data_IF_451764646396
#
_entry.id   IF_451764646396
#
_cell.length_a   1.000
_cell.length_b   1.000
_cell.length_c   1.000
_cell.angle_alpha   90.00
_cell.angle_beta   90.00
_cell.angle_gamma   90.00
#
_symmetry.space_group_name_H-M   'P 1'
#
loop_
_entity.id
_entity.type
_entity.pdbx_description
1 polymer ?
#
# COMPACT_ATOMS: atom_id res chain seq x y z
N UNK A 1 -68.15 36.72 66.82
CA UNK A 1 -69.09 36.74 65.39
C UNK A 1 -68.28 36.71 64.39
N UNK A 2 -68.87 36.16 62.97
CA UNK A 2 -68.22 35.47 61.70
C UNK A 2 -67.08 35.95 61.42
N UNK A 3 -65.97 34.93 60.81
CA UNK A 3 -64.96 35.32 60.27
C UNK A 3 -65.05 35.81 58.71
N UNK A 4 -64.73 36.21 57.97
CA UNK A 4 -64.78 36.69 56.45
C UNK A 4 -63.06 36.22 56.01
N UNK A 5 -62.87 35.52 55.14
CA UNK A 5 -62.02 34.62 54.12
C UNK A 5 -62.15 34.93 52.99
N UNK A 6 -61.19 36.19 52.45
CA UNK A 6 -61.68 36.56 50.98
C UNK A 6 -60.40 35.29 50.32
N UNK A 7 -60.73 34.58 49.66
CA UNK A 7 -59.92 33.52 48.45
C UNK A 7 -59.19 34.86 47.41
N UNK A 8 -58.58 34.41 46.61
CA UNK A 8 -57.40 34.72 45.96
C UNK A 8 -57.04 33.59 45.16
N UNK A 9 -57.96 33.96 43.71
CA UNK A 9 -57.44 32.86 42.91
C UNK A 9 -56.55 32.88 42.20
N UNK A 10 -55.83 32.02 42.41
CA UNK A 10 -54.48 31.44 41.32
C UNK A 10 -54.46 31.72 39.75
N UNK A 11 -54.29 32.34 39.13
CA UNK A 11 -54.03 32.62 37.74
C UNK A 11 -52.04 32.13 37.35
N UNK A 12 -51.26 30.89 37.35
CA UNK A 12 -50.25 30.73 37.15
C UNK A 12 -50.31 30.56 34.83
N UNK A 13 -49.76 31.56 34.74
CA UNK A 13 -49.12 31.03 32.74
C UNK A 13 -48.48 30.11 33.06
N UNK A 14 -48.92 29.17 31.95
CA UNK A 14 -48.21 28.19 31.65
C UNK A 14 -47.25 28.31 30.15
N UNK A 15 -45.77 28.72 30.83
CA UNK A 15 -45.18 28.74 29.81
C UNK A 15 -44.77 27.86 29.18
N UNK A 16 -45.23 27.18 27.55
CA UNK A 16 -44.86 26.23 27.47
C UNK A 16 -42.99 26.31 26.50
N UNK A 17 -42.30 25.99 27.78
CA UNK A 17 -40.75 25.72 27.17
C UNK A 17 -40.49 24.83 25.93
N UNK A 18 -40.73 25.05 24.09
CA UNK A 18 -40.44 24.84 23.06
C UNK A 18 -39.31 24.14 23.73
N UNK A 19 -38.46 22.96 23.81
CA UNK A 19 -37.13 22.60 23.64
C UNK A 19 -36.90 22.66 22.28
N UNK A 20 -36.05 23.42 21.42
CA UNK A 20 -35.68 23.42 20.00
C UNK A 20 -34.70 22.26 20.57
N UNK A 21 -34.85 21.20 19.92
CA UNK A 21 -34.21 20.29 19.38
C UNK A 21 -32.92 20.80 18.76
N UNK A 22 -31.69 20.88 18.85
CA UNK A 22 -30.38 21.45 17.87
C UNK A 22 -30.85 20.12 17.01
N UNK A 23 -30.22 20.01 15.74
CA UNK A 23 -30.37 19.14 14.99
C UNK A 23 -29.09 17.71 15.52
N UNK A 24 -29.05 16.68 15.91
CA UNK A 24 -28.04 15.85 16.81
C UNK A 24 -27.43 15.68 15.03
N UNK A 25 -26.06 16.64 15.21
CA UNK A 25 -24.70 16.37 14.65
C UNK A 25 -24.46 14.73 14.57
N UNK A 26 -25.10 14.26 12.69
CA UNK A 26 -24.82 13.11 13.05
C UNK A 26 -23.20 12.33 13.19
N UNK A 27 -23.31 11.96 14.31
CA UNK A 27 -21.94 11.76 14.87
C UNK A 27 -20.86 10.57 14.01
N UNK A 28 -19.17 11.61 13.30
CA UNK A 28 -18.80 10.68 12.66
C UNK A 28 -18.42 9.12 12.93
N UNK A 29 -18.49 9.23 13.98
CA UNK A 29 -18.03 7.91 15.00
C UNK A 29 -19.26 6.90 14.08
N UNK A 30 -20.85 7.42 14.25
CA UNK A 30 -21.51 6.20 13.46
C UNK A 30 -21.46 5.35 12.59
N UNK A 31 -20.58 6.41 11.72
CA UNK A 31 -20.60 5.92 10.15
C UNK A 31 -19.11 5.17 10.26
N UNK A 32 -18.74 5.55 11.31
CA UNK A 32 -16.87 4.67 10.88
C UNK A 32 -17.45 3.32 12.04
N UNK A 33 -18.59 3.25 12.90
CA UNK A 33 -18.50 2.00 13.64
C UNK A 33 -20.11 0.87 12.65
N UNK A 34 -20.64 1.49 11.92
CA UNK A 34 -20.83 0.93 10.66
C UNK A 34 -19.91 -0.06 10.08
N UNK A 35 -19.17 0.73 9.31
CA UNK A 35 -17.83 0.44 8.28
C UNK A 35 -17.34 -0.79 9.06
N UNK A 36 -16.84 -0.87 10.38
CA UNK A 36 -16.06 -1.65 11.08
C UNK A 36 -16.85 -3.17 11.43
N UNK A 37 -18.21 -3.00 11.22
CA UNK A 37 -19.06 -4.14 11.18
C UNK A 37 -18.83 -4.48 9.85
N UNK A 38 -18.96 -3.73 8.56
CA UNK A 38 -19.08 -4.36 7.66
C UNK A 38 -20.76 -3.65 6.74
N UNK A 39 -21.23 -2.74 7.75
CA UNK A 39 -22.27 -1.87 6.98
C UNK A 39 -22.19 -1.01 6.08
N UNK A 40 -21.33 -1.15 4.87
CA UNK A 40 -20.63 0.27 4.02
C UNK A 40 -21.93 1.32 4.05
N UNK A 41 -23.52 0.45 3.12
CA UNK A 41 -24.18 1.33 2.65
C UNK A 41 -24.77 1.88 4.02
N UNK A 42 -24.98 1.58 5.53
CA UNK A 42 -25.77 2.07 6.87
C UNK A 42 -24.20 3.84 6.69
N UNK A 43 -22.71 2.99 7.09
CA UNK A 43 -21.56 3.98 6.84
C UNK A 43 -21.86 5.43 6.05
N UNK A 44 -22.37 4.77 4.72
CA UNK A 44 -22.03 6.11 3.76
C UNK A 44 -23.40 7.09 4.03
N UNK A 45 -24.73 6.35 4.89
CA UNK A 45 -26.00 6.88 5.06
C UNK A 45 -25.56 8.28 5.92
N UNK A 46 -24.52 7.82 7.16
CA UNK A 46 -24.38 8.24 8.59
C UNK A 46 -23.72 9.22 7.84
N UNK A 47 -22.67 8.98 7.27
CA UNK A 47 -21.40 9.90 6.76
C UNK A 47 -21.65 11.35 5.75
N UNK A 48 -23.36 11.41 5.16
CA UNK A 48 -22.98 11.97 3.98
C UNK A 48 -23.77 13.29 4.67
N UNK A 49 -24.80 13.19 5.34
CA UNK A 49 -24.90 14.84 5.97
C UNK A 49 -24.04 15.42 6.63
N UNK A 50 -23.05 14.89 7.35
CA UNK A 50 -22.01 15.48 8.10
C UNK A 50 -21.06 15.61 6.94
N UNK A 51 -21.04 14.73 6.07
CA UNK A 51 -19.96 15.63 5.13
C UNK A 51 -20.56 16.93 4.31
N UNK A 52 -21.53 16.95 3.85
CA UNK A 52 -22.71 17.99 3.54
C UNK A 52 -22.46 19.29 4.28
N UNK A 53 -22.62 18.86 5.49
CA UNK A 53 -23.09 20.08 6.43
C UNK A 53 -20.89 20.71 6.46
N UNK A 54 -20.32 19.95 6.43
CA UNK A 54 -18.85 20.84 6.16
C UNK A 54 -17.39 19.70 7.05
N UNK A 55 -18.18 18.84 7.65
CA UNK A 55 -17.46 18.01 8.10
C UNK A 55 -16.70 17.06 7.43
N UNK A 56 -14.79 17.58 7.82
CA UNK A 56 -13.89 16.93 7.28
C UNK A 56 -13.64 15.45 7.15
N UNK A 57 -14.06 14.88 8.36
CA UNK A 57 -13.90 13.59 8.81
C UNK A 57 -14.78 12.89 8.08
N UNK A 58 -15.64 13.21 7.89
CA UNK A 58 -17.42 13.03 7.37
C UNK A 58 -16.77 12.85 5.50
N UNK A 59 -15.84 14.18 4.99
CA UNK A 59 -15.95 14.22 3.92
C UNK A 59 -14.76 12.92 3.28
N UNK A 60 -13.59 12.94 4.24
CA UNK A 60 -12.92 11.88 3.80
C UNK A 60 -13.05 10.64 4.02
N UNK A 61 -14.21 10.27 4.52
CA UNK A 61 -15.19 8.88 4.93
C UNK A 61 -15.26 8.61 3.66
N UNK A 62 -16.20 9.55 3.28
CA UNK A 62 -16.71 9.69 1.86
C UNK A 62 -16.31 9.45 0.33
N UNK A 63 -15.45 10.22 0.66
CA UNK A 63 -14.04 10.15 -0.27
C UNK A 63 -13.57 8.42 -0.25
N UNK A 64 -13.64 7.86 0.63
CA UNK A 64 -12.57 6.70 0.72
C UNK A 64 -13.74 5.41 0.27
N UNK A 65 -14.99 6.00 0.85
CA UNK A 65 -16.32 4.91 0.10
C UNK A 65 -16.14 4.78 -1.12
N UNK A 66 -16.60 5.89 -1.78
CA UNK A 66 -16.31 5.98 -3.34
C UNK A 66 -14.89 5.48 -4.35
N UNK A 67 -13.63 6.05 -3.56
CA UNK A 67 -12.76 5.08 -3.91
C UNK A 67 -12.65 3.45 -3.73
N UNK A 68 -13.40 2.80 -3.10
CA UNK A 68 -13.82 1.52 -2.80
C UNK A 68 -14.21 0.75 -3.40
N UNK A 69 -15.37 1.88 -3.59
CA UNK A 69 -16.70 0.80 -4.16
C UNK A 69 -17.84 0.52 -2.86
N UNK A 70 -17.46 0.84 -1.87
CA UNK A 70 -18.28 0.20 -1.17
C UNK A 70 -19.19 1.25 0.19
N UNK A 71 -20.58 0.63 -0.22
CA UNK A 71 -21.52 1.30 -0.08
C UNK A 71 -22.22 2.19 -0.89
N UNK A 72 -21.56 2.61 -1.92
CA UNK A 72 -21.56 3.62 -3.43
C UNK A 72 -20.68 2.36 -4.16
N UNK A 73 -21.19 3.02 -5.53
CA UNK A 73 -20.55 2.29 -7.11
C UNK A 73 -19.02 2.97 -6.55
N UNK A 74 -17.80 2.51 -7.18
CA UNK A 74 -16.23 2.94 -7.43
C UNK A 74 -16.69 4.19 -8.42
N UNK A 75 -16.39 5.42 -8.10
CA UNK A 75 -16.13 6.77 -8.53
C UNK A 75 -15.02 7.46 -8.49
N UNK A 76 -14.28 7.52 -8.92
CA UNK A 76 -12.66 8.40 -8.61
C UNK A 76 -12.78 9.68 -8.69
N UNK A 77 -13.71 10.41 -9.58
CA UNK A 77 -14.29 12.00 -9.81
C UNK A 77 -14.84 12.50 -8.60
N UNK A 78 -15.34 11.50 -7.51
CA UNK A 78 -16.32 11.67 -6.73
C UNK A 78 -15.54 11.65 -5.42
N UNK A 79 -14.62 10.51 -5.70
CA UNK A 79 -13.40 10.71 -4.37
C UNK A 79 -12.69 11.73 -4.04
N UNK A 80 -11.58 11.76 -5.45
CA UNK A 80 -11.09 13.30 -5.18
C UNK A 80 -11.79 14.61 -5.07
N UNK A 81 -12.95 14.77 -5.78
CA UNK A 81 -13.47 15.91 -5.13
C UNK A 81 -14.64 15.88 -3.48
N UNK A 82 -14.31 14.84 -2.80
CA UNK A 82 -14.29 14.59 -1.42
C UNK A 82 -13.08 15.00 -0.73
N UNK A 83 -12.32 14.01 -1.55
CA UNK A 83 -10.79 14.02 -0.54
C UNK A 83 -10.46 16.00 -1.02
N UNK A 84 -10.90 16.56 -2.00
CA UNK A 84 -10.26 17.61 -2.41
C UNK A 84 -11.13 18.80 -1.40
N UNK A 85 -12.37 18.41 -0.71
CA UNK A 85 -12.71 19.38 0.52
C UNK A 85 -12.22 19.28 1.59
N UNK A 86 -11.95 18.10 2.03
CA UNK A 86 -11.46 17.67 3.52
C UNK A 86 -10.27 18.01 3.44
N UNK A 87 -8.73 18.37 2.15
CA UNK A 87 -8.06 18.57 1.78
C UNK A 87 -7.93 20.45 2.51
N UNK A 88 -8.79 20.75 1.82
CA UNK A 88 -8.85 22.62 1.91
C UNK A 88 -9.14 22.94 3.54
N UNK A 89 -9.44 21.59 4.29
CA UNK A 89 -9.84 22.13 5.29
C UNK A 89 -8.55 21.86 6.42
N UNK A 90 -7.29 20.97 5.73
CA UNK A 90 -6.34 20.82 6.57
C UNK A 90 -6.19 19.38 7.20
N UNK A 91 -7.33 18.21 6.62
CA UNK A 91 -7.36 16.87 6.71
C UNK A 91 -5.96 15.96 5.90
N UNK A 92 -5.01 15.83 6.48
CA UNK A 92 -3.86 15.04 6.38
C UNK A 92 -3.92 13.75 5.67
N UNK A 93 -4.98 12.91 5.94
CA UNK A 93 -5.36 11.86 5.13
C UNK A 93 -6.20 11.98 4.14
N UNK A 94 -6.51 12.94 3.79
CA UNK A 94 -7.59 13.47 2.75
C UNK A 94 -6.28 13.88 1.44
N UNK A 95 -6.05 15.01 2.03
CA UNK A 95 -4.35 15.32 1.21
C UNK A 95 -3.73 14.20 0.59
N UNK A 96 -3.43 13.50 1.52
CA UNK A 96 -2.49 12.12 1.15
C UNK A 96 -3.18 11.36 -0.25
N UNK A 97 -4.67 10.91 0.38
CA UNK A 97 -5.23 10.15 -0.55
C UNK A 97 -5.50 10.90 -2.33
N UNK A 98 -5.54 12.16 -2.16
CA UNK A 98 -6.18 13.51 -2.98
C UNK A 98 -4.46 13.70 -3.82
N UNK A 99 -3.57 13.24 -3.31
CA UNK A 99 -2.21 13.21 -4.53
C UNK A 99 -2.15 11.88 -4.95
N UNK A 100 -2.66 10.86 -4.48
CA UNK A 100 -2.39 9.33 -5.29
C UNK A 100 -3.51 9.44 -6.27
N UNK A 101 -5.16 9.95 -5.79
CA UNK A 101 -5.42 9.86 -6.82
C UNK A 101 -5.44 10.38 -7.97
N UNK A 102 -4.80 12.03 -7.88
CA UNK A 102 -4.35 13.20 -9.65
C UNK A 102 -3.25 11.98 -9.90
N UNK A 103 -2.50 11.29 -9.05
CA UNK A 103 -1.33 10.31 -9.62
C UNK A 103 -1.61 9.62 -10.67
N UNK A 104 -3.15 8.31 -10.29
CA UNK A 104 -3.26 7.49 -10.89
C UNK A 104 -4.10 8.07 -12.35
N UNK A 105 -5.09 9.32 -11.98
CA UNK A 105 -5.55 9.46 -13.06
C UNK A 105 -4.11 10.43 -13.93
N UNK A 106 -3.10 10.15 -14.26
CA UNK A 106 -1.96 10.77 -15.17
C UNK A 106 -2.26 12.05 -14.49
N UNK A 107 -2.77 12.85 -13.47
CA UNK A 107 -2.63 14.42 -13.68
C UNK A 107 -1.45 14.44 -12.72
N UNK A 108 0.01 14.16 -13.05
CA UNK A 108 1.12 13.91 -12.17
C UNK A 108 1.57 15.17 -11.87
N UNK A 109 1.70 16.07 -12.66
CA UNK A 109 1.76 17.74 -11.69
C UNK A 109 1.53 18.27 -11.01
N UNK A 110 -0.32 17.79 -11.62
CA UNK A 110 -1.01 18.21 -10.05
C UNK A 110 -1.05 17.55 -8.36
N UNK A 111 -0.74 16.48 -8.87
CA UNK A 111 -0.26 15.34 -7.70
C UNK A 111 0.96 15.73 -6.98
N UNK A 112 2.09 16.34 -7.57
CA UNK A 112 3.35 16.21 -7.11
C UNK A 112 3.25 17.03 -5.61
N UNK A 113 2.74 18.36 -5.66
CA UNK A 113 2.81 19.38 -4.51
C UNK A 113 2.21 18.34 -3.38
N UNK A 114 1.11 17.85 -3.56
CA UNK A 114 0.65 16.59 -2.37
C UNK A 114 1.09 15.63 -2.36
N UNK A 115 1.82 14.66 -3.01
CA UNK A 115 3.02 13.67 -2.70
C UNK A 115 4.47 14.14 -2.11
N UNK A 116 4.92 15.49 -2.26
CA UNK A 116 6.10 15.98 -1.28
C UNK A 116 5.63 15.73 -0.33
N UNK A 117 4.40 16.78 0.15
CA UNK A 117 4.39 16.92 1.28
C UNK A 117 4.04 15.94 2.51
N UNK A 118 3.03 14.74 1.67
CA UNK A 118 2.96 14.09 2.39
C UNK A 118 3.95 12.98 2.46
N UNK A 119 5.17 12.57 2.00
CA UNK A 119 6.14 12.02 2.01
C UNK A 119 7.12 12.92 2.71
N UNK A 120 7.10 14.08 3.43
CA UNK A 120 7.79 14.67 3.88
C UNK A 120 7.26 14.37 5.34
N UNK A 121 6.29 14.16 5.43
CA UNK A 121 5.04 13.50 6.67
C UNK A 121 5.55 12.11 6.73
N UNK A 122 6.07 11.35 6.02
CA UNK A 122 6.30 10.08 6.00
C UNK A 122 5.68 9.18 5.76
N UNK A 123 4.66 9.55 4.49
CA UNK A 123 3.57 9.06 4.31
C UNK A 123 3.81 7.83 2.98
N UNK A 124 4.13 6.53 3.15
CA UNK A 124 4.57 5.35 2.70
C UNK A 124 4.65 5.66 1.27
N UNK A 125 3.56 5.47 0.92
CA UNK A 125 3.18 5.17 -0.54
C UNK A 125 3.25 6.40 -1.33
N UNK A 126 3.45 7.90 -0.76
CA UNK A 126 3.95 9.34 -1.46
C UNK A 126 5.30 9.11 -1.62
N UNK A 127 6.03 8.65 -0.33
CA UNK A 127 7.37 8.15 -0.25
C UNK A 127 8.01 7.30 -1.27
N UNK A 128 7.30 6.23 -1.80
CA UNK A 128 7.65 5.02 -2.76
C UNK A 128 7.45 6.37 -4.31
N UNK A 129 6.40 7.19 -4.16
CA UNK A 129 6.22 7.23 -5.66
C UNK A 129 7.12 8.35 -5.64
N UNK A 130 7.83 9.18 -4.80
CA UNK A 130 8.53 10.43 -4.78
C UNK A 130 10.31 9.64 -5.34
N UNK A 131 10.27 8.54 -4.66
CA UNK A 131 11.27 7.64 -4.66
C UNK A 131 11.65 7.34 -6.02
N UNK A 132 10.21 7.20 -7.08
CA UNK A 132 10.14 6.38 -8.11
C UNK A 132 10.90 7.62 -8.65
N UNK A 133 10.23 8.82 -8.34
CA UNK A 133 10.31 10.02 -9.55
C UNK A 133 11.83 10.40 -9.32
N UNK A 134 12.60 10.49 -8.14
CA UNK A 134 13.80 10.58 -7.85
C UNK A 134 14.85 9.71 -8.69
N UNK A 135 14.45 8.24 -8.54
CA UNK A 135 15.19 7.43 -9.51
C UNK A 135 15.08 7.65 -11.11
N UNK A 136 14.09 7.79 -11.76
CA UNK A 136 13.68 8.24 -12.99
C UNK A 136 14.01 9.41 -13.48
N UNK A 137 14.13 10.42 -12.59
CA UNK A 137 14.40 11.50 -12.93
C UNK A 137 13.95 12.15 -13.70
N UNK A 138 12.10 12.26 -13.43
CA UNK A 138 10.59 12.06 -13.63
C UNK A 138 9.88 12.77 -12.91
N UNK A 139 9.68 14.04 -13.18
CA UNK A 139 8.86 15.18 -12.12
C UNK A 139 9.74 15.50 -10.79
N UNK A 140 10.86 14.93 -10.78
CA UNK A 140 11.36 15.10 -9.55
C UNK A 140 13.27 14.96 -10.26
N UNK A 141 13.84 16.15 -9.87
CA UNK A 141 15.64 15.83 -10.03
C UNK A 141 15.96 14.03 -9.77
N UNK A 142 16.77 14.44 -11.33
CA UNK A 142 17.64 12.68 -10.66
C UNK A 142 17.78 12.39 -9.29
N UNK A 143 18.13 11.54 -8.53
CA UNK A 143 18.80 11.73 -7.15
C UNK A 143 18.52 10.20 -6.30
N UNK A 144 19.79 9.23 -7.01
CA UNK A 144 19.26 8.17 -6.61
C UNK A 144 20.01 7.48 -5.00
N UNK A 145 20.75 8.27 -4.38
CA UNK A 145 20.69 8.56 -3.03
C UNK A 145 19.36 8.35 -2.40
N UNK A 146 18.81 9.86 -2.63
CA UNK A 146 17.32 10.12 -2.34
C UNK A 146 15.71 8.95 -2.60
N UNK A 147 16.60 8.30 -4.04
CA UNK A 147 15.43 7.47 -4.46
C UNK A 147 15.52 6.69 -2.98
N UNK A 148 16.80 5.85 -3.04
CA UNK A 148 16.99 4.52 -2.45
C UNK A 148 16.64 4.63 -0.48
N UNK A 149 16.53 6.09 -0.28
CA UNK A 149 16.33 6.39 0.74
C UNK A 149 14.39 6.03 1.52
N UNK A 150 14.24 7.22 0.36
CA UNK A 150 12.36 7.13 0.51
C UNK A 150 11.55 5.85 0.15
N UNK A 151 12.09 4.85 -0.92
CA UNK A 151 12.18 3.38 -1.47
C UNK A 151 12.42 2.41 0.11
N UNK A 152 13.62 3.02 0.70
CA UNK A 152 13.80 2.17 1.98
C UNK A 152 12.98 2.46 3.19
N UNK A 153 12.80 3.95 3.17
CA UNK A 153 11.41 4.48 4.59
C UNK A 153 10.03 3.84 3.90
N UNK A 154 9.53 3.49 2.72
CA UNK A 154 8.46 3.10 2.78
C UNK A 154 8.35 1.51 2.11
N UNK A 155 9.45 1.16 2.23
CA UNK A 155 9.62 -0.51 2.85
C UNK A 155 9.76 -1.34 4.13
N UNK A 156 10.74 0.39 4.79
CA UNK A 156 10.67 -0.35 6.35
C UNK A 156 8.99 -0.11 7.23
N UNK A 157 8.34 1.05 6.57
CA UNK A 157 7.06 1.43 6.91
C UNK A 157 5.99 0.04 6.95
N UNK A 158 6.46 -1.04 6.24
CA UNK A 158 5.80 -1.76 5.01
C UNK A 158 4.97 -1.68 4.41
N UNK A 159 5.09 -1.21 3.12
CA UNK A 159 5.06 -1.11 1.96
C UNK A 159 5.40 -1.94 0.95
N UNK A 160 4.88 -3.25 1.15
CA UNK A 160 5.15 -4.50 -0.06
C UNK A 160 5.75 -4.14 -1.00
N UNK A 161 5.33 -3.03 -2.03
CA UNK A 161 5.88 -2.93 -3.00
C UNK A 161 7.22 -2.19 -3.10
N UNK A 162 7.25 -1.33 -2.31
CA UNK A 162 8.44 -1.10 -2.16
C UNK A 162 9.55 -1.64 -1.67
N UNK A 163 8.95 -2.81 -0.75
CA UNK A 163 9.99 -3.65 -0.65
C UNK A 163 10.37 -4.66 -1.19
N UNK A 164 9.72 -4.55 -2.52
CA UNK A 164 9.92 -5.54 -3.75
C UNK A 164 11.00 -4.32 -4.77
N UNK A 165 10.72 -3.46 -4.74
CA UNK A 165 11.16 -2.50 -5.19
C UNK A 165 12.62 -1.92 -4.73
N UNK A 166 12.97 -2.27 -3.37
CA UNK A 166 13.79 -1.93 -2.91
C UNK A 166 15.40 -2.94 -3.44
N UNK A 167 14.59 -3.83 -3.45
CA UNK A 167 15.22 -5.08 -3.65
C UNK A 167 15.81 -5.29 -5.32
N UNK A 168 14.87 -4.44 -6.19
CA UNK A 168 15.55 -4.05 -7.48
C UNK A 168 15.96 -3.00 -7.84
N UNK A 169 16.36 -2.00 -6.48
CA UNK A 169 17.35 -0.66 -6.95
C UNK A 169 18.89 -1.62 -6.36
N UNK A 170 18.53 -2.75 -5.13
CA UNK A 170 19.55 -3.38 -5.30
C UNK A 170 20.59 -3.38 -5.65
N UNK A 171 19.86 -3.78 -7.27
CA UNK A 171 21.00 -4.38 -7.83
C UNK A 171 21.21 -3.29 -9.54
N UNK A 172 20.44 -2.25 -9.42
CA UNK A 172 20.22 -0.59 -10.45
C UNK A 172 21.10 0.20 -9.54
N UNK A 173 21.23 0.30 -8.23
CA UNK A 173 21.77 1.51 -7.91
C UNK A 173 23.17 1.05 -7.59
N UNK A 174 24.61 1.45 -7.81
CA UNK A 174 25.53 1.17 -7.15
C UNK A 174 26.25 1.51 -5.83
N UNK A 175 26.66 0.86 -5.52
CA UNK A 175 26.59 0.56 -3.62
C UNK A 175 26.87 1.90 -3.28
N UNK A 176 28.21 2.73 -3.75
CA UNK A 176 28.37 3.66 -2.71
C UNK A 176 27.05 5.25 -2.61
N UNK A 177 26.15 5.09 -4.25
CA UNK A 177 25.01 5.82 -3.69
C UNK A 177 23.74 5.11 -2.84
N UNK A 178 23.60 3.98 -2.50
CA UNK A 178 22.96 3.48 -1.66
C UNK A 178 23.16 3.71 -0.61
N UNK A 179 24.69 3.43 -0.49
CA UNK A 179 25.30 3.80 1.38
C UNK A 179 25.04 5.44 1.55
N UNK A 180 25.28 6.31 0.63
CA UNK A 180 24.57 7.48 0.71
C UNK A 180 22.88 7.65 1.09
N UNK A 181 22.12 6.96 0.25
CA UNK A 181 20.59 7.24 0.71
C UNK A 181 20.37 6.58 2.34
N UNK A 182 21.15 5.31 2.72
CA UNK A 182 21.28 5.38 4.07
C UNK A 182 21.68 5.85 4.89
N UNK A 183 22.83 6.65 4.60
CA UNK A 183 23.36 8.23 5.27
C UNK A 183 21.85 8.76 5.80
N UNK A 184 21.69 9.18 4.74
CA UNK A 184 20.22 10.11 5.18
C UNK A 184 18.98 9.95 5.84
N UNK A 185 19.20 8.32 6.00
CA UNK A 185 17.77 8.34 6.64
C UNK A 185 17.75 8.58 8.02
N UNK A 186 18.37 9.08 8.71
CA UNK A 186 18.16 9.69 10.47
C UNK A 186 17.47 11.02 10.12
N UNK A 187 18.37 11.79 9.34
CA UNK A 187 17.61 13.34 9.52
C UNK A 187 16.69 13.48 8.62
N UNK A 188 16.20 12.04 7.54
CA UNK A 188 14.84 11.82 7.03
C UNK A 188 13.41 11.73 8.21
N UNK A 189 13.99 10.76 9.03
CA UNK A 189 13.17 10.47 9.79
C UNK A 189 12.73 11.41 11.04
N UNK A 190 13.91 11.95 11.67
CA UNK A 190 14.10 13.38 12.39
C UNK A 190 12.84 14.65 11.59
N UNK A 191 12.82 15.10 10.17
CA UNK A 191 11.86 15.91 9.18
C UNK A 191 10.72 15.30 9.54
N UNK A 192 10.40 13.87 9.22
CA UNK A 192 9.14 13.57 9.16
C UNK A 192 8.19 13.71 10.36
N UNK A 193 9.37 13.46 11.64
CA UNK A 193 9.04 13.84 12.79
C UNK A 193 8.27 15.23 13.11
N UNK A 194 9.58 15.98 13.05
CA UNK A 194 8.91 17.39 13.11
C UNK A 194 8.05 17.92 11.45
N UNK A 195 7.76 17.30 11.08
CA UNK A 195 6.79 17.98 9.69
C UNK A 195 5.50 17.18 10.90
N UNK A 196 5.02 16.19 11.02
CA UNK A 196 4.02 15.68 11.65
C UNK A 196 3.39 16.11 12.59
N UNK A 197 4.40 16.44 13.62
CA UNK A 197 4.08 17.62 15.12
C UNK A 197 3.83 19.10 14.11
N UNK A 198 4.29 19.25 13.37
CA UNK A 198 4.08 20.64 12.90
C UNK A 198 2.91 21.25 12.39
N UNK A 199 1.90 19.80 11.27
CA UNK A 199 1.45 19.78 10.77
C UNK A 199 -0.07 19.24 11.49
N UNK A 200 -0.17 18.39 13.00
CA UNK A 200 -1.18 18.79 14.25
C UNK A 200 -1.38 19.56 15.23
N UNK A 201 0.12 20.94 15.08
CA UNK A 201 -0.03 21.73 16.01
C UNK A 201 -0.61 23.02 14.98
N UNK A 202 -0.36 22.61 13.83
CA UNK A 202 -1.07 23.97 12.56
C UNK A 202 -2.70 24.65 12.83
N UNK A 203 -3.24 25.38 13.07
CA UNK A 203 -4.34 26.34 13.11
C UNK A 203 -4.77 25.65 11.72
N UNK A 204 -6.08 25.30 12.08
CA UNK A 204 -7.13 24.55 11.10
C UNK A 204 -7.25 25.90 10.10
N UNK A 205 -7.37 26.03 8.46
CA UNK A 205 -7.69 26.83 8.23
C UNK A 205 -8.62 27.87 8.21
N UNK A 206 -9.14 28.87 8.15
CA UNK A 206 -10.37 29.64 8.65
C UNK A 206 -11.42 29.00 7.69
N UNK A 207 -12.31 28.46 8.72
CA UNK A 207 -13.55 27.47 7.83
C UNK A 207 -13.71 28.50 6.84
N UNK A 208 -13.86 28.02 5.77
CA UNK A 208 -14.28 28.24 4.51
C UNK A 208 -16.23 28.44 4.97
N UNK A 209 -16.56 29.66 4.25
CA UNK A 209 -17.76 30.33 4.32
C UNK A 209 -19.02 29.10 3.58
N UNK A 210 -19.86 28.53 4.03
CA UNK A 210 -20.52 27.59 3.62
C UNK A 210 -20.88 27.46 2.16
N UNK A 211 -19.87 26.94 1.39
CA UNK A 211 -19.96 27.11 -0.14
C UNK A 211 -21.34 26.81 -0.42
N UNK A 212 -22.09 27.46 -1.06
CA UNK A 212 -23.55 27.21 -1.89
C UNK A 212 -23.23 26.29 -2.77
N UNK A 213 -24.31 25.43 -2.44
CA UNK A 213 -24.03 23.45 -2.91
C UNK A 213 -23.81 24.11 -4.05
N UNK A 214 -22.74 23.20 -4.83
CA UNK A 214 -22.24 23.41 -6.16
C UNK A 214 -23.85 22.00 -6.52
N UNK A 215 -24.51 22.04 -7.65
CA UNK A 215 -25.20 21.43 -8.50
C UNK A 215 -24.52 19.97 -8.50
N UNK A 216 -24.42 19.21 -7.78
CA UNK A 216 -24.33 17.68 -7.98
C UNK A 216 -25.62 17.33 -8.79
N UNK A 217 -25.41 17.02 -10.20
CA UNK A 217 -26.79 16.26 -10.53
C UNK A 217 -27.29 15.16 -9.51
N UNK A 218 -28.45 15.77 -8.61
CA UNK A 218 -29.12 14.70 -8.14
C UNK A 218 -29.59 13.82 -8.27
N UNK A 219 -29.49 12.90 -9.52
CA UNK A 219 -30.57 12.01 -9.61
C UNK A 219 -31.09 11.06 -8.14
N UNK A 220 -31.68 11.77 -7.55
CA UNK A 220 -32.96 11.54 -6.25
C UNK A 220 -33.00 9.98 -6.52
N UNK A 221 -32.99 9.51 -5.94
CA UNK A 221 -32.97 8.05 -5.78
C UNK A 221 -33.85 8.09 -4.78
N UNK A 222 -35.79 7.07 -4.92
CA UNK A 222 -36.48 7.62 -4.28
C UNK A 222 -37.04 6.97 -3.38
N UNK A 223 -37.31 7.16 -2.02
CA UNK A 223 -37.29 6.52 -0.69
C UNK A 223 -37.50 5.06 -0.64
N UNK A 224 -36.41 4.17 -0.24
CA UNK A 224 -36.19 2.86 -0.30
C UNK A 224 -37.91 2.07 0.92
N UNK A 225 -38.70 1.71 0.20
CA UNK A 225 -39.77 0.74 0.48
C UNK A 225 -39.25 -0.58 0.51
N UNK A 226 -39.26 -1.14 1.70
CA UNK A 226 -38.69 -2.53 2.40
C UNK A 226 -39.71 -3.20 1.86
N UNK A 227 -39.24 -4.42 1.09
CA UNK A 227 -39.70 -5.66 0.68
C UNK A 227 -40.31 -5.59 -0.89
N UNK A 228 -39.66 -4.67 -2.17
CA UNK A 228 -40.44 -4.97 -2.94
C UNK A 228 -38.44 -5.46 -3.76
N UNK A 229 -38.71 -6.12 -4.34
CA UNK A 229 -37.68 -7.00 -6.00
C UNK A 229 -37.36 -6.01 -6.57
N UNK A 230 -35.99 -5.40 -6.03
CA UNK A 230 -35.58 -4.42 -7.37
C UNK A 230 -35.56 -5.01 -8.45
N UNK A 231 -36.15 -4.60 -9.47
CA UNK A 231 -35.89 -4.77 -11.08
C UNK A 231 -35.49 -3.57 -11.39
N UNK A 232 -34.15 -3.70 -12.05
CA UNK A 232 -33.27 -2.58 -12.59
C UNK A 232 -33.84 -1.99 -13.95
N UNK A 233 -33.80 -0.54 -13.98
CA UNK A 233 -34.12 0.18 -15.02
C UNK A 233 -33.24 -0.58 -16.03
N UNK A 234 -34.07 -0.45 -17.54
CA UNK A 234 -33.34 -0.76 -18.88
C UNK A 234 -32.21 0.02 -19.10
N UNK A 235 -31.29 -1.04 -18.79
CA UNK A 235 -29.81 -0.28 -19.54
C UNK A 235 -30.09 0.26 -20.85
N UNK A 236 -29.75 2.02 -20.51
CA UNK A 236 -29.18 2.35 -22.26
C UNK A 236 -28.04 1.49 -22.63
N UNK A 237 -28.54 1.13 -23.32
CA UNK A 237 -26.98 0.61 -24.13
C UNK A 237 -26.41 1.43 -24.82
N UNK A 238 -24.72 1.13 -24.16
CA UNK A 238 -23.94 2.39 -25.05
C UNK A 238 -23.92 2.24 -26.41
N UNK A 239 -24.17 2.85 -27.46
CA UNK A 239 -23.82 2.99 -28.63
C UNK A 239 -22.51 2.05 -29.18
N UNK A 240 -23.68 1.36 -30.27
CA UNK A 240 -22.41 0.22 -30.66
C UNK A 240 -21.06 0.75 -31.17
N UNK A 241 -19.85 0.15 -30.91
CA UNK A 241 -18.48 0.28 -31.36
C UNK A 241 -18.79 0.58 -33.08
N UNK A 242 -19.03 1.82 -33.81
CA UNK A 242 -19.07 1.94 -35.00
C UNK A 242 -17.43 1.55 -35.32
N UNK A 243 -16.55 1.37 -35.08
CA UNK A 243 -14.68 0.92 -35.76
C UNK A 243 -14.22 -0.24 -35.27
N UNK A 244 -13.93 -1.08 -36.21
CA UNK A 244 -13.34 -1.94 -35.21
C UNK A 244 -12.61 -2.36 -34.99
N UNK A 245 -11.76 -1.52 -34.55
CA UNK A 245 -10.67 -1.51 -33.30
C UNK A 245 -12.05 -1.00 -32.09
N UNK A 246 -12.88 -0.17 -31.77
CA UNK A 246 -13.79 -0.32 -30.80
C UNK A 246 -14.41 -1.23 -30.46
N UNK A 247 -14.89 -2.60 -31.70
CA UNK A 247 -15.46 -3.66 -31.68
C UNK A 247 -14.16 -4.04 -31.04
N UNK A 248 -13.05 -4.50 -31.03
CA UNK A 248 -12.29 -5.12 -30.78
C UNK A 248 -11.58 -5.28 -29.18
N UNK A 249 -11.91 -4.09 -29.20
CA UNK A 249 -11.45 -3.15 -27.58
C UNK A 249 -13.03 -3.61 -26.79
N UNK A 250 -13.99 -3.46 -26.93
CA UNK A 250 -14.84 -4.12 -25.90
C UNK A 250 -14.68 -5.66 -25.77
N UNK A 251 -14.49 -6.22 -27.06
CA UNK A 251 -14.96 -7.90 -26.97
C UNK A 251 -13.40 -8.45 -26.09
N UNK A 252 -12.54 -7.64 -25.79
CA UNK A 252 -11.31 -7.99 -24.94
C UNK A 252 -11.57 -7.31 -23.15
N UNK A 253 -12.48 -6.48 -23.30
CA UNK A 253 -12.69 -5.76 -21.90
C UNK A 253 -13.88 -6.99 -21.88
N UNK A 254 -14.83 -7.61 -22.54
CA UNK A 254 -15.66 -8.13 -21.92
C UNK A 254 -15.21 -9.76 -21.88
N UNK A 255 -14.09 -10.17 -22.12
CA UNK A 255 -13.53 -11.54 -21.61
C UNK A 255 -12.60 -11.11 -20.43
N UNK A 256 -11.84 -10.24 -20.50
CA UNK A 256 -11.56 -9.97 -19.50
C UNK A 256 -12.37 -10.01 -18.23
N UNK A 257 -13.86 -9.19 -18.15
CA UNK A 257 -14.40 -9.60 -17.21
C UNK A 257 -15.01 -10.56 -16.78
N UNK A 258 -15.21 -11.20 -17.52
CA UNK A 258 -15.47 -12.76 -17.15
C UNK A 258 -14.39 -13.38 -16.28
N UNK A 259 -13.22 -13.32 -16.60
CA UNK A 259 -12.37 -13.98 -16.11
C UNK A 259 -12.42 -13.38 -15.06
N UNK A 260 -12.56 -12.07 -14.35
CA UNK A 260 -12.61 -11.54 -13.09
C UNK A 260 -13.68 -11.87 -11.93
N UNK A 261 -14.57 -12.58 -12.64
CA UNK A 261 -15.92 -12.74 -12.38
C UNK A 261 -15.50 -14.40 -11.43
N UNK A 262 -14.76 -15.27 -12.05
CA UNK A 262 -14.38 -16.42 -11.39
C UNK A 262 -13.31 -16.22 -10.23
N UNK A 263 -12.47 -15.47 -9.79
CA UNK A 263 -11.93 -15.40 -9.05
C UNK A 263 -12.66 -15.07 -7.19
N UNK A 264 -12.16 -16.09 -6.70
CA UNK A 264 -12.13 -16.36 -5.41
C UNK A 264 -11.24 -15.39 -4.39
N UNK A 265 -11.25 -14.42 -4.01
CA UNK A 265 -9.46 -13.98 -3.31
C UNK A 265 -10.40 -13.09 -2.25
N UNK A 266 -9.24 -13.37 -1.24
CA UNK A 266 -10.07 -12.01 0.03
C UNK A 266 -9.59 -10.89 -0.03
N UNK A 267 -10.08 -9.84 0.83
CA UNK A 267 -10.31 -8.52 0.51
C UNK A 267 -9.05 -8.11 1.48
N UNK A 268 -7.96 -7.33 0.83
CA UNK A 268 -6.89 -6.29 1.23
C UNK A 268 -5.85 -6.61 0.35
N UNK A 269 -5.57 -5.04 0.17
CA UNK A 269 -4.42 -4.17 -0.03
C UNK A 269 -3.99 -4.93 -1.96
N UNK A 270 -5.07 -4.84 -2.87
CA UNK A 270 -4.93 -4.49 -4.21
C UNK A 270 -5.26 -3.03 -4.72
N UNK A 271 -3.65 -2.51 -4.83
CA UNK A 271 -3.54 -1.51 -5.84
C UNK A 271 -2.79 -2.57 -7.06
N UNK A 272 -3.58 -2.16 -8.16
CA UNK A 272 -3.30 -2.40 -9.48
C UNK A 272 -1.63 -2.06 -10.40
N UNK A 273 -0.73 -2.54 -10.01
CA UNK A 273 0.17 -2.62 -10.66
C UNK A 273 0.20 -1.26 -11.97
N UNK A 274 0.48 -0.05 -12.23
CA UNK A 274 0.32 0.24 -13.29
C UNK A 274 0.84 -0.39 -14.75
N UNK A 275 -0.23 -0.06 -15.78
CA UNK A 275 0.25 -1.35 -17.12
C UNK A 275 1.88 -0.91 -17.48
N UNK A 276 2.80 -2.01 -18.03
CA UNK A 276 4.33 -2.34 -18.14
C UNK A 276 3.89 -1.54 -19.29
N UNK A 277 4.91 -0.33 -19.43
CA UNK A 277 5.62 0.88 -20.19
C UNK A 277 6.15 -0.38 -21.01
N UNK A 278 5.94 -0.46 -22.41
CA UNK A 278 6.34 -1.50 -23.72
C UNK A 278 7.50 -1.78 -23.49
N UNK A 279 8.37 -2.97 -24.21
CA UNK A 279 9.77 -3.19 -24.17
C UNK A 279 10.85 -1.68 -25.05
N UNK A 280 11.84 -1.79 -24.49
CA UNK A 280 12.61 -1.02 -24.92
C UNK A 280 13.06 -1.53 -26.30
N UNK A 281 13.44 -0.87 -27.37
CA UNK A 281 14.30 -1.15 -28.53
C UNK A 281 15.48 -1.79 -28.28
N UNK A 282 16.22 -3.05 -29.28
CA UNK A 282 17.53 -3.63 -28.89
C UNK A 282 18.16 -2.28 -29.07
N UNK A 283 19.52 -2.16 -28.12
CA UNK A 283 20.47 -1.40 -27.93
C UNK A 283 21.64 -2.37 -29.24
N UNK A 284 21.71 -1.02 -30.23
CA UNK A 284 23.33 -0.95 -30.71
C UNK A 284 24.15 -2.06 -30.77
N UNK A 285 24.76 -2.79 -31.40
CA UNK A 285 25.66 -3.41 -31.15
C UNK A 285 26.69 -2.84 -31.39
N UNK A 286 27.45 -2.97 -29.90
CA UNK A 286 28.85 -2.93 -29.74
C UNK A 286 29.74 -4.29 -30.13
N UNK A 287 30.86 -4.06 -30.90
CA UNK A 287 31.68 -4.77 -31.75
C UNK A 287 32.26 -5.77 -31.09
N UNK A 288 32.60 -7.05 -31.17
CA UNK A 288 33.89 -7.66 -30.08
C UNK A 288 34.93 -7.38 -30.60
N UNK A 289 35.63 -7.60 -29.84
CA UNK A 289 37.52 -7.72 -29.93
C UNK A 289 37.32 -9.24 -30.63
N UNK A 290 38.20 -9.83 -31.05
CA UNK A 290 38.45 -10.76 -31.76
C UNK A 290 39.50 -11.70 -30.81
N UNK A 291 38.60 -13.09 -30.53
CA UNK A 291 39.20 -14.31 -29.75
C UNK A 291 40.57 -14.42 -30.34
N UNK A 292 41.93 -15.09 -29.78
CA UNK A 292 43.07 -15.82 -30.32
C UNK A 292 42.89 -16.90 -29.53
N UNK A 293 42.86 -18.28 -30.44
CA UNK A 293 43.04 -19.40 -29.90
C UNK A 293 44.27 -19.81 -30.09
N UNK A 294 44.81 -20.40 -28.67
CA UNK A 294 46.23 -20.78 -28.76
C UNK A 294 45.62 -21.67 -27.89
N UNK A 295 46.22 -23.07 -27.52
CA UNK A 295 46.11 -24.01 -26.50
C UNK A 295 47.03 -24.20 -25.19
N UNK A 296 46.06 -23.73 -24.32
CA UNK A 296 46.93 -24.01 -22.91
C UNK A 296 46.50 -25.40 -22.01
N UNK A 297 47.58 -26.16 -22.01
CA UNK A 297 47.85 -27.16 -21.12
C UNK A 297 46.68 -27.43 -19.78
N UNK A 298 46.03 -28.75 -20.06
CA UNK A 298 45.14 -28.65 -18.78
C UNK A 298 45.92 -29.64 -17.68
N UNK A 299 45.79 -28.82 -16.49
CA UNK A 299 46.53 -29.15 -14.95
C UNK A 299 45.14 -29.61 -14.34
N UNK A 300 45.09 -31.24 -14.08
CA UNK A 300 44.39 -31.63 -13.08
C UNK A 300 44.60 -30.92 -11.73
N UNK A 301 43.54 -30.98 -11.14
CA UNK A 301 43.81 -30.96 -9.88
C UNK A 301 42.32 -31.24 -9.04
N UNK A 302 42.44 -31.46 -7.79
CA UNK A 302 41.74 -32.94 -7.35
C UNK A 302 40.48 -32.86 -7.19
N UNK A 303 40.11 -34.36 -7.11
CA UNK A 303 38.62 -34.31 -6.61
C UNK A 303 38.23 -34.25 -5.28
N UNK A 304 37.30 -33.67 -4.80
CA UNK A 304 36.55 -33.55 -3.41
C UNK A 304 36.26 -34.81 -3.02
N UNK A 305 36.60 -35.06 -1.52
CA UNK A 305 35.83 -36.29 -1.04
C UNK A 305 34.57 -36.34 -1.36
N UNK A 306 33.90 -37.74 -1.46
CA UNK A 306 32.47 -38.26 -1.69
C UNK A 306 31.96 -38.64 -0.50
N UNK A 307 31.62 -37.87 0.27
CA UNK A 307 30.86 -38.19 1.99
C UNK A 307 29.84 -39.69 1.73
N UNK A 308 30.01 -40.52 2.35
CA UNK A 308 29.16 -41.78 2.12
C UNK A 308 28.09 -41.68 2.94
N UNK A 309 26.67 -41.68 2.41
CA UNK A 309 25.71 -41.98 3.09
C UNK A 309 25.67 -42.62 4.68
N UNK A 310 25.73 -41.91 5.46
CA UNK A 310 25.72 -42.63 7.08
C UNK A 310 24.35 -41.02 7.43
N UNK A 311 23.56 -41.52 8.20
CA UNK A 311 21.87 -41.23 8.81
C UNK A 311 22.32 -39.84 9.94
N UNK A 312 23.74 -38.92 9.61
CA UNK A 312 24.10 -38.25 10.52
C UNK A 312 23.07 -37.22 10.87
N UNK A 313 22.24 -36.96 12.30
CA UNK A 313 21.36 -36.04 12.70
C UNK A 313 21.77 -34.49 12.37
N UNK A 314 22.60 -34.47 12.24
CA UNK A 314 23.62 -32.56 12.45
C UNK A 314 23.00 -32.25 11.15
N UNK A 315 22.04 -30.93 11.61
CA UNK A 315 21.97 -29.98 10.44
C UNK A 315 22.54 -28.74 10.78
N UNK A 316 22.35 -27.75 9.94
CA UNK A 316 22.64 -26.03 9.54
C UNK A 316 21.27 -25.60 9.41
N UNK A 317 20.63 -24.73 10.35
CA UNK A 317 20.16 -23.34 10.03
C UNK A 317 20.23 -22.63 9.72
N UNK A 318 20.02 -22.10 7.92
CA UNK A 318 20.12 -20.68 7.93
C UNK A 318 19.22 -19.72 7.44
N UNK A 319 17.93 -19.71 7.91
CA UNK A 319 17.01 -18.93 8.74
C UNK A 319 15.86 -19.36 8.77
N UNK A 320 14.72 -18.53 8.94
CA UNK A 320 13.49 -18.86 9.62
C UNK A 320 12.24 -18.12 8.58
N UNK A 321 12.02 -18.22 7.50
CA UNK A 321 11.06 -17.23 6.93
C UNK A 321 9.59 -17.76 7.15
N UNK A 322 8.57 -16.72 7.23
CA UNK A 322 6.83 -16.66 7.14
C UNK A 322 6.68 -17.00 5.48
N UNK A 323 7.62 -16.89 4.17
CA UNK A 323 7.33 -17.40 3.30
C UNK A 323 8.60 -18.33 2.74
N UNK A 324 8.49 -19.32 2.23
CA UNK A 324 8.68 -20.27 1.72
C UNK A 324 10.17 -19.95 0.51
N UNK A 325 9.14 -18.63 -0.64
CA UNK A 325 10.34 -18.35 -1.64
C UNK A 325 11.30 -17.46 -0.76
N UNK A 326 11.60 -16.77 -0.03
CA UNK A 326 12.29 -16.54 0.60
C UNK A 326 13.31 -17.06 1.23
N UNK A 327 13.09 -18.27 1.59
CA UNK A 327 14.23 -19.22 2.20
C UNK A 327 14.75 -19.79 0.86
N UNK A 328 14.10 -19.65 -0.27
CA UNK A 328 14.75 -20.33 -1.41
C UNK A 328 15.39 -19.43 -2.04
N UNK A 329 15.52 -17.97 -1.66
CA UNK A 329 16.47 -16.55 -2.33
C UNK A 329 17.22 -16.57 -1.43
N UNK A 330 17.01 -16.94 -0.36
CA UNK A 330 18.30 -17.08 0.55
C UNK A 330 19.57 -18.17 -0.13
N UNK A 331 18.89 -19.55 -0.28
CA UNK A 331 19.68 -20.52 -0.27
C UNK A 331 20.64 -20.26 -1.65
N UNK A 332 20.14 -19.49 -2.79
CA UNK A 332 20.17 -19.58 -4.47
C UNK A 332 21.64 -18.47 -3.78
N UNK A 333 21.57 -16.99 -3.42
CA UNK A 333 22.08 -16.21 -2.84
C UNK A 333 23.48 -16.48 -1.76
N UNK A 334 23.60 -17.63 -1.14
CA UNK A 334 24.27 -18.52 -0.52
C UNK A 334 25.13 -19.13 -1.10
N UNK A 335 24.52 -19.96 -1.97
CA UNK A 335 25.13 -20.54 -2.60
C UNK A 335 26.51 -19.94 -3.80
N UNK A 336 26.15 -18.93 -4.42
CA UNK A 336 26.54 -18.08 -5.28
C UNK A 336 27.84 -17.15 -4.22
N UNK A 337 27.80 -17.05 -2.99
CA UNK A 337 28.66 -16.33 -1.93
C UNK A 337 29.58 -17.38 -1.10
N UNK A 338 29.21 -18.71 -1.12
CA UNK A 338 29.79 -19.34 -0.21
C UNK A 338 29.62 -21.08 -1.13
N UNK A 339 31.10 -21.27 -1.45
CA UNK A 339 31.49 -22.73 -2.13
C UNK A 339 30.68 -23.72 -1.06
N UNK A 340 30.72 -23.48 -0.34
CA UNK A 340 30.48 -24.11 0.95
C UNK A 340 28.76 -24.56 0.79
N UNK A 341 28.29 -23.69 0.45
CA UNK A 341 26.65 -23.87 0.57
C UNK A 341 26.34 -24.79 -1.18
N UNK A 342 27.06 -23.75 -1.97
CA UNK A 342 26.55 -24.46 -3.14
C UNK A 342 26.86 -25.87 -3.47
N UNK A 343 27.99 -26.66 -2.89
CA UNK A 343 28.67 -28.02 -2.58
C UNK A 343 26.98 -28.80 -1.81
N UNK A 344 26.22 -28.42 -1.25
CA UNK A 344 24.80 -28.79 -0.24
C UNK A 344 23.80 -28.58 -1.22
N UNK A 345 22.83 -29.33 -0.13
CA UNK A 345 21.20 -29.25 -0.64
C UNK A 345 20.33 -28.86 0.06
N UNK A 346 20.00 -27.91 -0.29
CA UNK A 346 18.50 -27.40 0.96
C UNK A 346 17.45 -28.18 1.29
N UNK A 347 17.27 -28.08 2.51
CA UNK A 347 16.31 -28.47 3.30
C UNK A 347 14.87 -27.74 3.54
N UNK A 348 13.98 -27.34 3.34
CA UNK A 348 12.74 -26.88 3.44
C UNK A 348 11.83 -27.07 4.44
N UNK A 349 11.91 -27.40 5.97
CA UNK A 349 11.24 -27.70 6.64
C UNK A 349 10.09 -26.68 7.39
N UNK A 350 8.45 -27.34 7.21
CA UNK A 350 7.84 -26.60 7.74
C UNK A 350 7.52 -26.82 9.47
N UNK A 351 7.08 -26.26 10.10
CA UNK A 351 6.42 -25.74 11.39
C UNK A 351 5.57 -25.10 11.21
N UNK A 352 4.55 -25.37 11.95
CA UNK A 352 3.59 -24.36 11.49
C UNK A 352 3.12 -23.16 10.28
N UNK A 353 3.43 -22.00 10.72
CA UNK A 353 3.47 -20.86 9.66
C UNK A 353 4.78 -20.15 8.95
N UNK A 354 5.81 -21.05 9.51
CA UNK A 354 7.45 -20.80 9.36
C UNK A 354 7.93 -21.63 8.68
N UNK A 355 8.71 -21.46 7.82
CA UNK A 355 9.89 -22.12 6.97
C UNK A 355 11.05 -22.36 7.10
N UNK A 356 11.50 -23.12 7.90
CA UNK A 356 13.53 -23.25 8.32
C UNK A 356 14.35 -24.17 7.36
N UNK A 357 14.88 -23.04 6.62
CA UNK A 357 15.89 -23.41 5.33
C UNK A 357 16.83 -24.32 6.05
N UNK A 358 17.30 -25.12 6.08
CA UNK A 358 18.28 -26.02 6.39
C UNK A 358 19.08 -26.82 5.47
N UNK A 359 20.43 -27.29 5.89
CA UNK A 359 21.14 -28.05 5.00
C UNK A 359 21.76 -29.17 5.94
N UNK A 360 21.80 -30.14 5.42
CA UNK A 360 22.48 -31.59 6.10
C UNK A 360 23.43 -32.11 5.86
N UNK A 361 24.08 -33.30 6.11
CA UNK A 361 25.14 -34.29 5.51
C UNK A 361 26.37 -33.95 6.22
N UNK A 362 26.60 -33.64 7.73
CA UNK A 362 27.12 -33.26 8.53
C UNK A 362 27.89 -34.79 9.17
N UNK A 363 29.14 -35.07 8.87
CA UNK A 363 29.28 -36.15 9.97
C UNK A 363 29.43 -36.18 11.26
N UNK A 364 29.31 -34.74 12.06
CA UNK A 364 29.43 -35.07 13.25
C UNK A 364 29.25 -33.32 13.45
N UNK A 365 28.78 -33.28 14.87
CA UNK A 365 28.52 -31.64 15.11
C UNK A 365 29.61 -30.61 14.97
N UNK A 366 31.22 -31.09 15.24
CA UNK A 366 31.90 -30.00 14.91
C UNK A 366 31.83 -29.74 13.85
N UNK A 367 31.68 -30.75 12.08
CA UNK A 367 31.77 -30.19 10.95
C UNK A 367 30.40 -29.46 10.54
N UNK A 368 29.68 -29.41 11.45
CA UNK A 368 28.37 -28.46 11.02
C UNK A 368 28.39 -27.00 12.24
N UNK A 369 29.46 -27.28 12.94
CA UNK A 369 29.97 -25.82 13.57
C UNK A 369 30.77 -25.03 13.07
N UNK A 370 31.59 -26.06 12.16
CA UNK A 370 33.30 -25.23 11.19
C UNK A 370 32.12 -24.70 10.08
N UNK A 371 31.17 -25.05 9.52
CA UNK A 371 30.05 -24.55 8.50
C UNK A 371 29.59 -23.77 8.68
N UNK A 372 28.81 -23.47 10.05
CA UNK A 372 28.36 -21.92 10.57
C UNK A 372 29.15 -20.84 10.73
N UNK A 373 30.13 -21.32 11.60
CA UNK A 373 31.42 -20.42 11.37
C UNK A 373 31.93 -20.00 10.51
N UNK A 374 32.00 -20.84 9.32
CA UNK A 374 32.51 -19.88 8.06
C UNK A 374 31.55 -19.01 7.42
N UNK A 375 30.21 -19.21 7.38
CA UNK A 375 29.36 -18.42 6.91
C UNK A 375 29.10 -17.05 8.14
N UNK A 376 28.83 -17.27 9.36
CA UNK A 376 28.89 -15.93 10.17
C UNK A 376 30.69 -14.79 10.29
N UNK A 377 31.21 -15.76 9.63
CA UNK A 377 32.91 -14.44 9.35
C UNK A 377 32.29 -13.79 8.18
N UNK A 378 31.37 -14.16 7.04
CA UNK A 378 30.84 -13.41 6.30
C UNK A 378 29.57 -12.42 6.61
N UNK A 379 29.10 -12.61 7.84
CA UNK A 379 28.23 -12.16 8.27
C UNK A 379 26.60 -12.95 8.20
N UNK A 380 26.71 -13.89 7.54
CA UNK A 380 25.61 -14.50 7.40
C UNK A 380 25.32 -15.51 9.05
N UNK A 381 23.94 -15.36 9.42
CA UNK A 381 23.96 -16.18 10.76
C UNK A 381 23.01 -17.92 10.41
N UNK A 382 23.87 -18.73 10.80
CA UNK A 382 23.55 -20.08 10.72
C UNK A 382 23.72 -20.90 12.37
N UNK A 383 22.70 -21.47 12.59
CA UNK A 383 22.76 -22.48 13.64
C UNK A 383 23.24 -23.42 13.27
N UNK A 384 23.66 -24.41 14.37
CA UNK A 384 23.56 -26.06 14.04
C UNK A 384 22.56 -26.15 14.88
N UNK A 385 21.88 -27.40 14.35
CA UNK A 385 20.72 -28.00 14.96
C UNK A 385 20.50 -29.81 14.71
N UNK A 386 20.10 -30.60 15.69
CA UNK A 386 19.70 -32.14 15.15
C UNK A 386 18.51 -32.10 14.90
N UNK A 387 18.46 -33.47 13.86
CA UNK A 387 17.30 -33.79 13.46
C UNK A 387 15.83 -34.00 14.50
#
# INVERSE_FOLDING_TARGET
>A
MRKFRTAISLALPLIAATMLTAPAHADVKDGVDAWQRGDYQGAVAEWRPAALAGDADAQFNLGQAYKLGRGVPTDLAQAEAWYRRAAKQGHLQAEDNLGLVLFTANRRDEAMPFILRSAERGEPRAQYVLGTAHFNGDLAAQDWPRAYALTKRASDAGLGIASERLAQLDSLIPLEQRQRGLAMLPEIEKNEARARLSAVTAAPPPAAKPAVASPIKTASLPASVPGAGYTPPPVIAPAAPSTPAAQAAARAAAEAAAAAGTAKGKPGTTYAPPPASGTLPPAAAKAKPPINNAPIAVRETPTPPRSTGGKSPWRAQLGAFGVEANARNLWLTLGKKYPAVAARQPTYVKTGKVTRLQTGGFANKGEANNFCASLSKGGQACLVVDK
#
